data_IF_556302678180
#
_entry.id   IF_556302678180
#
_cell.length_a   1.000
_cell.length_b   1.000
_cell.length_c   1.000
_cell.angle_alpha   90.00
_cell.angle_beta   90.00
_cell.angle_gamma   90.00
#
_symmetry.space_group_name_H-M   'P 1'
#
loop_
_entity.id
_entity.type
_entity.pdbx_description
1 polymer ?
#
# COMPACT_ATOMS: atom_id res chain seq x y z
N UNK A 1 -2.94 -22.93 -9.29
CA UNK A 1 -1.76 -22.00 -9.62
C UNK A 1 -1.86 -21.22 -8.94
N UNK A 2 -0.88 -20.96 -7.95
CA UNK A 2 -0.88 -19.98 -6.77
C UNK A 2 -0.79 -18.32 -7.89
N UNK A 3 -1.62 -17.53 -7.92
CA UNK A 3 -1.44 -16.55 -8.30
C UNK A 3 -0.18 -15.69 -7.25
N UNK A 4 0.73 -15.47 -8.25
CA UNK A 4 1.73 -14.02 -7.33
C UNK A 4 0.97 -13.14 -6.94
N UNK A 5 0.81 -12.96 -6.03
CA UNK A 5 0.29 -11.40 -5.53
C UNK A 5 0.89 -9.93 -6.46
N UNK A 6 0.13 -9.22 -7.13
CA UNK A 6 1.31 -8.11 -7.80
C UNK A 6 1.54 -7.31 -6.92
N UNK A 7 2.22 -6.56 -7.18
CA UNK A 7 3.17 -5.38 -5.80
C UNK A 7 1.99 -4.71 -5.78
N UNK A 8 1.04 -4.64 -6.58
CA UNK A 8 -0.09 -3.49 -5.93
C UNK A 8 -1.03 -4.06 -4.70
N UNK A 9 -0.92 -5.28 -4.81
CA UNK A 9 -2.28 -6.15 -4.07
C UNK A 9 -0.95 -6.02 -2.76
N UNK A 10 0.43 -6.89 -2.74
CA UNK A 10 1.51 -6.86 -1.29
C UNK A 10 1.19 -5.45 -0.72
N UNK A 11 1.10 -4.46 -1.52
CA UNK A 11 0.94 -2.92 -0.90
C UNK A 11 -0.02 -2.82 -0.16
N UNK A 12 -1.08 -3.49 -0.69
CA UNK A 12 -2.50 -2.78 -0.04
C UNK A 12 -2.68 -3.63 1.23
N UNK A 13 -2.24 -4.71 0.83
CA UNK A 13 -2.66 -6.16 2.24
C UNK A 13 -1.39 -5.37 3.36
N UNK A 14 -0.53 -5.23 3.57
CA UNK A 14 0.26 -4.57 4.00
C UNK A 14 -0.54 -3.41 4.80
N UNK A 15 -0.66 -2.52 4.00
CA UNK A 15 -2.02 -1.49 4.55
C UNK A 15 -2.69 -1.63 5.24
N UNK A 16 -4.04 -2.76 4.52
CA UNK A 16 -4.82 -3.31 5.52
C UNK A 16 -4.40 -4.05 6.83
N UNK A 17 -3.64 -4.74 6.51
CA UNK A 17 -2.84 -5.75 7.80
C UNK A 17 -2.82 -4.69 9.25
N UNK A 18 -1.46 -3.43 8.86
CA UNK A 18 -0.67 -2.64 10.22
C UNK A 18 -2.06 -1.36 10.50
N UNK A 19 -3.18 -1.53 9.61
CA UNK A 19 -4.36 -0.53 9.99
C UNK A 19 -3.72 0.60 10.62
N UNK A 20 -2.24 1.01 10.69
CA UNK A 20 -2.23 2.29 10.81
C UNK A 20 -1.07 3.18 9.57
N UNK A 21 -0.97 4.33 9.87
CA UNK A 21 -0.08 5.34 8.77
C UNK A 21 1.75 4.70 8.34
N UNK A 22 1.70 3.84 7.19
CA UNK A 22 3.10 3.65 6.42
C UNK A 22 3.60 4.79 6.27
N UNK A 23 4.80 5.04 5.99
CA UNK A 23 5.68 5.42 5.17
C UNK A 23 6.52 4.25 4.24
N UNK A 24 6.84 5.09 3.01
CA UNK A 24 7.03 4.14 1.86
C UNK A 24 7.86 3.13 2.04
N UNK A 25 8.99 3.74 3.16
CA UNK A 25 10.22 2.83 3.72
C UNK A 25 9.74 1.72 4.72
N UNK A 26 8.76 2.11 5.10
CA UNK A 26 7.96 0.77 6.17
C UNK A 26 7.59 -0.32 5.54
N UNK A 27 6.98 0.59 4.28
CA UNK A 27 6.09 -0.31 3.17
C UNK A 27 7.37 -1.69 2.48
N UNK A 28 8.39 -0.81 1.92
CA UNK A 28 9.21 -1.05 1.29
C UNK A 28 9.82 -2.52 2.43
N UNK A 29 9.93 -2.13 3.53
CA UNK A 29 10.48 -3.04 4.35
C UNK A 29 9.76 -4.53 4.44
N UNK A 30 8.63 -3.87 4.69
CA UNK A 30 7.47 -5.02 4.97
C UNK A 30 7.21 -5.62 3.51
N UNK A 31 6.89 -5.55 2.50
CA UNK A 31 7.10 -6.13 1.13
C UNK A 31 8.16 -6.50 0.03
N UNK A 32 9.39 -5.90 1.29
CA UNK A 32 10.41 -5.90 0.08
C UNK A 32 10.58 -5.41 -1.54
N UNK A 33 9.59 -5.02 -1.69
CA UNK A 33 9.82 -4.02 -3.01
C UNK A 33 10.72 -3.27 -3.08
N UNK A 34 10.96 -2.42 -4.42
CA UNK A 34 11.65 -1.30 -4.90
C UNK A 34 11.04 -0.33 -4.34
N UNK A 35 11.81 0.83 -3.70
CA UNK A 35 11.32 1.86 -2.69
C UNK A 35 10.38 2.78 -4.39
N UNK A 36 11.02 2.99 -5.58
CA UNK A 36 9.99 2.94 -6.48
C UNK A 36 8.69 2.20 -7.11
N UNK A 37 8.85 1.10 -6.84
CA UNK A 37 7.58 0.26 -7.27
C UNK A 37 6.75 0.97 -5.69
N UNK A 38 6.65 0.65 -4.39
CA UNK A 38 6.11 1.15 -3.29
C UNK A 38 5.58 2.40 -3.69
N UNK A 39 6.09 3.63 -3.82
CA UNK A 39 5.55 5.06 -4.58
C UNK A 39 4.63 4.55 -5.58
N UNK A 40 4.91 4.00 -6.51
CA UNK A 40 4.03 4.08 -8.00
C UNK A 40 2.49 3.37 -7.41
N UNK A 41 2.85 2.17 -6.57
CA UNK A 41 1.69 1.55 -6.72
C UNK A 41 0.78 2.38 -5.47
N UNK A 42 1.34 3.26 -4.52
CA UNK A 42 0.78 3.60 -3.43
C UNK A 42 0.00 5.00 -4.27
N UNK A 43 0.44 5.35 -5.17
CA UNK A 43 -0.15 6.46 -6.58
C UNK A 43 -1.65 5.82 -6.82
N UNK A 44 -1.30 4.55 -7.78
CA UNK A 44 -2.32 4.07 -8.34
C UNK A 44 -3.00 3.68 -7.24
N UNK A 45 -3.28 2.93 -6.10
CA UNK A 45 -4.17 2.62 -5.08
C UNK A 45 -4.67 3.77 -4.65
N UNK A 46 -4.31 5.32 -4.31
CA UNK A 46 -4.88 6.52 -3.98
C UNK A 46 -5.55 7.02 -5.28
N UNK A 47 -5.42 7.00 -6.88
CA UNK A 47 -6.02 6.83 -7.63
C UNK A 47 -7.28 6.16 -8.14
N UNK A 48 -7.54 5.06 -7.26
CA UNK A 48 -8.31 4.13 -7.53
C UNK A 48 -9.52 4.30 -6.16
N UNK A 49 -8.81 5.12 -5.00
CA UNK A 49 -9.51 5.50 -3.85
C UNK A 49 -9.51 4.22 -2.81
N UNK A 50 -8.55 3.66 -2.93
CA UNK A 50 -7.83 2.52 -1.87
C UNK A 50 -7.22 3.14 -0.43
N UNK A 51 -6.43 3.75 -0.90
CA UNK A 51 -5.36 4.54 0.24
C UNK A 51 -5.94 5.92 -0.04
N UNK A 52 -4.93 6.25 1.28
CA UNK A 52 -4.94 7.97 1.46
C UNK A 52 -3.28 8.22 2.30
N UNK A 53 -2.88 9.26 1.40
CA UNK A 53 -1.74 10.04 2.63
C UNK A 53 -2.09 10.70 3.07
N UNK A 54 -1.79 10.54 4.27
CA UNK A 54 -1.58 11.93 5.52
C UNK A 54 -0.51 12.24 5.80
N UNK A 55 -0.25 13.29 6.73
CA UNK A 55 1.11 13.43 7.01
C UNK A 55 2.13 12.40 7.87
N UNK A 56 1.23 11.63 8.42
CA UNK A 56 2.04 10.52 9.06
C UNK A 56 2.54 9.33 7.88
N UNK A 57 1.93 9.14 6.69
CA UNK A 57 1.92 8.01 5.84
C UNK A 57 1.22 8.07 5.16
N UNK A 58 1.18 6.60 4.66
CA UNK A 58 -0.12 6.26 3.92
C UNK A 58 -1.11 4.90 4.73
N UNK A 59 -2.30 5.19 4.60
CA UNK A 59 -3.37 4.66 5.54
C UNK A 59 -4.23 3.65 4.51
N UNK A 60 -4.77 2.62 4.57
CA UNK A 60 -5.69 2.18 3.49
C UNK A 60 -7.08 2.39 3.54
N UNK A 61 -7.95 3.32 2.67
CA UNK A 61 -9.16 3.70 2.79
C UNK A 61 -10.15 2.38 2.43
N UNK A 62 -10.83 2.19 3.55
CA UNK A 62 -11.79 0.74 3.14
C UNK A 62 -13.39 1.74 2.46
N UNK A 63 -13.62 1.81 1.35
CA UNK A 63 -14.99 1.76 0.80
C UNK A 63 -16.06 1.17 2.17
N UNK A 64 -16.31 2.30 3.00
CA UNK A 64 -17.76 2.00 3.30
C UNK A 64 -18.33 1.88 2.36
N UNK A 65 -19.21 1.02 1.76
CA UNK A 65 -20.60 0.47 1.09
C UNK A 65 -21.42 0.97 2.12
#
# INVERSE_FOLDING_TARGET
>A
MSEAKTAKEMVLEVLKKEKRPLTPKEIQKLTNLNYNTVRGRLQDLKKAGLAVRTDQGWVYKERRA
#
